data_IF_262824338181
#
_entry.id   IF_262824338181
#
_cell.length_a   1.000
_cell.length_b   1.000
_cell.length_c   1.000
_cell.angle_alpha   90.00
_cell.angle_beta   90.00
_cell.angle_gamma   90.00
#
_symmetry.space_group_name_H-M   'P 1'
#
loop_
_entity.id
_entity.type
_entity.pdbx_description
1 polymer ?
#
# COMPACT_ATOMS: atom_id res chain seq x y z
N UNK A 1 14.35 18.55 29.32
CA UNK A 1 12.83 18.01 29.26
C UNK A 1 12.81 17.20 28.13
N UNK A 2 12.92 15.88 28.04
CA UNK A 2 13.23 15.73 26.50
C UNK A 2 11.48 15.16 26.01
N UNK A 3 11.39 15.41 25.03
CA UNK A 3 9.98 14.78 24.49
C UNK A 3 10.19 13.72 24.38
N UNK A 4 9.63 12.97 24.74
CA UNK A 4 9.34 11.05 24.68
C UNK A 4 8.44 10.97 23.48
N UNK A 5 9.14 10.90 22.08
CA UNK A 5 8.18 11.11 21.18
C UNK A 5 7.80 9.34 21.09
N UNK A 6 6.33 8.91 21.02
CA UNK A 6 5.92 8.25 21.14
C UNK A 6 4.96 7.80 20.14
N UNK A 7 5.33 6.51 19.46
CA UNK A 7 4.29 6.00 18.06
C UNK A 7 3.42 6.31 18.28
N UNK A 8 2.61 6.77 17.16
CA UNK A 8 1.60 7.25 16.23
C UNK A 8 0.94 6.37 16.03
N UNK A 9 -0.23 5.50 16.50
CA UNK A 9 -1.43 4.51 16.06
C UNK A 9 -2.61 4.87 15.42
N UNK A 10 -3.47 5.30 14.25
CA UNK A 10 -4.78 5.30 13.23
C UNK A 10 -4.94 4.35 12.58
N UNK A 11 -5.70 3.64 13.26
CA UNK A 11 -6.46 2.73 13.12
C UNK A 11 -7.02 3.13 11.59
N UNK A 12 -6.91 1.97 10.45
CA UNK A 12 -7.33 2.25 8.97
C UNK A 12 -8.49 1.11 8.92
N UNK A 13 -9.63 1.98 8.82
CA UNK A 13 -11.13 0.82 9.00
C UNK A 13 -11.66 0.59 7.51
N UNK A 14 -10.84 -0.54 6.94
CA UNK A 14 -11.31 -0.54 5.70
C UNK A 14 -12.35 -1.65 5.43
N UNK A 15 -12.43 -2.68 6.49
CA UNK A 15 -13.07 -3.81 6.63
C UNK A 15 -12.96 -3.84 7.85
N UNK A 16 -13.79 -5.45 8.47
CA UNK A 16 -13.92 -6.34 9.57
C UNK A 16 -12.99 -7.55 9.98
N UNK A 17 -12.51 -7.80 8.18
CA UNK A 17 -12.39 -9.15 7.86
C UNK A 17 -10.74 -8.70 8.13
N UNK A 18 -9.69 -7.62 7.95
CA UNK A 18 -8.58 -7.62 8.63
C UNK A 18 -8.36 -6.51 9.05
N UNK A 19 -7.17 -6.23 9.30
CA UNK A 19 -6.28 -5.21 10.75
C UNK A 19 -5.44 -4.37 9.94
N UNK A 20 -6.05 -3.14 9.97
CA UNK A 20 -5.01 -2.09 9.10
C UNK A 20 -4.71 -0.70 10.08
N UNK A 21 -3.05 -0.48 10.50
CA UNK A 21 -2.81 0.57 11.18
C UNK A 21 -2.07 1.25 10.44
N UNK A 22 -2.14 2.80 10.45
CA UNK A 22 -1.14 4.17 9.73
C UNK A 22 -0.11 4.26 11.62
N UNK A 23 1.04 4.24 10.76
CA UNK A 23 1.67 4.00 12.32
C UNK A 23 3.17 4.82 11.79
N UNK A 24 3.41 6.00 12.63
CA UNK A 24 4.03 7.00 12.04
C UNK A 24 4.82 7.63 13.40
N UNK A 25 6.07 8.09 13.27
CA UNK A 25 6.92 8.95 14.77
C UNK A 25 7.48 7.38 15.00
N UNK A 26 7.99 6.25 14.08
CA UNK A 26 8.02 4.78 14.66
C UNK A 26 9.44 4.81 15.37
N UNK A 27 9.72 4.27 16.80
CA UNK A 27 10.70 4.06 17.48
C UNK A 27 10.20 3.09 18.45
N UNK A 28 11.38 1.50 17.97
CA UNK A 28 11.34 0.57 18.75
C UNK A 28 9.99 -0.70 18.84
N UNK A 29 9.19 -0.24 17.68
CA UNK A 29 8.01 -0.77 17.52
C UNK A 29 8.27 -2.54 17.53
N UNK A 30 7.67 -3.26 18.08
CA UNK A 30 7.32 -4.81 18.47
C UNK A 30 6.32 -5.18 17.55
N UNK A 31 6.54 -6.02 16.34
CA UNK A 31 5.47 -6.69 15.50
C UNK A 31 5.63 -8.25 15.93
N UNK A 32 4.90 -8.35 16.62
CA UNK A 32 4.37 -10.07 17.21
C UNK A 32 4.18 -10.89 16.66
N UNK A 33 3.09 -10.66 15.10
CA UNK A 33 2.22 -11.43 15.17
C UNK A 33 2.60 -11.18 13.37
N UNK A 34 2.72 -12.13 12.41
CA UNK A 34 2.65 -12.12 11.54
C UNK A 34 1.91 -10.98 10.35
N UNK A 35 2.46 -10.09 10.17
CA UNK A 35 2.27 -8.59 9.67
C UNK A 35 2.59 -8.01 8.08
N UNK A 36 1.70 -7.56 7.70
CA UNK A 36 2.61 -7.19 6.49
C UNK A 36 3.07 -5.59 6.59
N UNK A 37 4.03 -5.29 6.14
CA UNK A 37 4.70 -3.33 7.14
C UNK A 37 5.11 -3.57 5.51
N UNK A 38 4.44 -2.51 4.99
CA UNK A 38 4.10 -1.05 4.20
C UNK A 38 5.35 -0.11 4.08
N UNK A 39 6.20 0.97 3.99
CA UNK A 39 6.79 1.37 4.26
C UNK A 39 6.14 2.41 3.12
N UNK A 40 5.64 3.32 4.34
CA UNK A 40 5.02 4.71 2.68
C UNK A 40 5.56 5.69 3.32
N UNK A 41 6.66 5.42 4.07
CA UNK A 41 7.65 7.25 4.55
C UNK A 41 9.13 6.87 3.34
N UNK A 42 9.01 8.37 3.44
CA UNK A 42 10.62 8.33 2.45
C UNK A 42 12.22 7.63 2.88
N UNK A 43 11.92 8.21 3.98
CA UNK A 43 13.13 6.83 4.47
C UNK A 43 13.27 5.19 4.96
N UNK A 44 14.02 4.22 4.59
CA UNK A 44 13.83 3.40 5.17
C UNK A 44 13.71 3.01 6.38
N UNK A 45 12.71 1.95 6.61
CA UNK A 45 12.73 1.43 8.14
C UNK A 45 13.65 0.50 8.86
N UNK A 46 14.01 0.45 9.58
CA UNK A 46 15.59 -0.16 10.23
C UNK A 46 14.51 -1.29 10.86
N UNK A 47 15.24 -2.25 10.99
CA UNK A 47 14.43 -3.45 11.63
C UNK A 47 15.49 -4.29 12.44
N UNK A 48 15.34 -4.30 13.91
CA UNK A 48 16.20 -5.21 14.22
C UNK A 48 16.06 -6.77 14.34
N UNK A 49 17.11 -7.36 13.57
CA UNK A 49 16.95 -8.39 13.17
C UNK A 49 18.35 -8.95 13.20
N UNK A 50 19.13 -9.95 12.92
CA UNK A 50 20.48 -10.88 12.50
C UNK A 50 20.36 -11.32 11.52
N UNK A 51 21.18 -11.16 10.44
CA UNK A 51 21.93 -9.68 10.42
C UNK A 51 20.84 -8.29 9.79
N UNK A 52 21.19 -7.12 10.67
CA UNK A 52 20.18 -5.90 10.52
C UNK A 52 19.42 -5.84 8.89
N UNK A 53 18.10 -5.71 9.01
CA UNK A 53 17.62 -5.58 7.90
C UNK A 53 16.92 -3.80 7.32
N UNK A 54 16.54 -3.89 6.42
CA UNK A 54 16.31 -2.43 6.12
C UNK A 54 14.82 -2.35 5.07
N UNK A 55 13.67 -2.13 5.38
CA UNK A 55 12.27 -1.61 4.71
C UNK A 55 12.56 -0.72 3.38
N UNK A 56 12.95 -1.18 2.36
CA UNK A 56 13.11 0.70 1.28
C UNK A 56 11.89 1.61 1.47
N UNK A 57 11.83 2.57 1.10
CA UNK A 57 10.34 3.31 0.73
C UNK A 57 9.71 3.05 -0.69
N UNK A 58 8.46 3.02 -0.31
CA UNK A 58 7.21 2.41 -1.17
C UNK A 58 7.65 0.78 -1.64
N UNK A 59 8.59 0.28 -0.55
CA UNK A 59 8.52 -1.23 -0.54
C UNK A 59 7.77 -1.99 0.96
N UNK A 60 6.89 -3.13 0.73
CA UNK A 60 6.33 -4.14 1.42
C UNK A 60 7.28 -5.22 1.77
N UNK A 61 7.20 -5.74 3.27
CA UNK A 61 7.63 -7.41 3.17
C UNK A 61 6.46 -7.77 4.46
N UNK A 62 6.63 -8.96 4.82
CA UNK A 62 6.45 -9.82 6.04
C UNK A 62 7.12 -9.91 7.02
N UNK A 63 6.77 -9.26 7.95
CA UNK A 63 7.54 -9.50 9.70
C UNK A 63 6.60 -10.37 10.61
N UNK A 64 7.35 -11.03 11.00
CA UNK A 64 6.59 -11.84 12.41
C UNK A 64 7.94 -11.70 13.79
N UNK A 65 7.50 -11.38 15.12
CA UNK A 65 8.29 -11.67 15.98
C UNK A 65 9.89 -10.50 15.67
N UNK A 66 9.78 -9.25 15.02
CA UNK A 66 10.75 -8.58 15.33
C UNK A 66 10.68 -7.01 15.75
N UNK A 67 11.47 -6.12 15.77
CA UNK A 67 11.37 -5.02 16.28
C UNK A 67 11.97 -4.24 15.02
N UNK A 68 11.17 -2.93 14.92
CA UNK A 68 11.18 -2.21 13.87
C UNK A 68 12.35 -0.89 14.86
N UNK A 69 13.27 -0.52 14.52
CA UNK A 69 14.35 0.61 15.52
C UNK A 69 13.94 1.97 15.32
N UNK A 70 13.68 2.20 13.82
CA UNK A 70 12.92 2.78 13.47
C UNK A 70 12.30 3.57 12.43
N UNK A 71 11.43 3.87 11.90
CA UNK A 71 10.54 4.42 10.82
C UNK A 71 9.95 6.08 10.44
N UNK A 72 9.78 6.58 9.34
CA UNK A 72 8.96 7.61 9.60
C UNK A 72 7.31 7.42 9.69
N UNK A 73 6.52 6.35 8.23
CA UNK A 73 5.65 5.92 8.11
C UNK A 73 4.94 4.95 7.70
N UNK A 74 4.50 3.96 8.48
CA UNK A 74 4.05 2.71 8.05
C UNK A 74 2.53 1.97 8.19
N UNK A 75 2.87 1.20 7.09
CA UNK A 75 0.99 0.68 6.98
C UNK A 75 1.54 -0.26 7.41
N UNK A 76 1.05 -1.17 8.46
CA UNK A 76 0.67 -2.34 9.31
C UNK A 76 -0.61 -3.18 8.78
N UNK A 77 -0.75 -4.19 8.42
CA UNK A 77 -1.63 -5.07 7.56
C UNK A 77 -1.57 -6.60 8.19
N UNK A 78 -2.57 -7.19 9.24
CA UNK A 78 -2.75 -8.12 9.59
C UNK A 78 -3.63 -8.65 9.00
N UNK A 79 -4.18 -9.99 8.82
CA UNK A 79 -5.09 -10.88 8.27
C UNK A 79 -5.36 -11.84 9.48
N UNK A 80 -6.64 -11.79 10.59
CA UNK A 80 -6.86 -13.06 11.55
C UNK A 80 -7.19 -14.19 10.67
N UNK A 81 -6.49 -15.26 11.38
CA UNK A 81 -6.65 -16.35 10.99
C UNK A 81 -7.87 -17.45 10.61
N UNK A 82 -8.05 -18.07 9.80
CA UNK A 82 -8.98 -18.88 9.07
C UNK A 82 -10.48 -17.70 8.95
N UNK A 83 -10.09 -16.43 8.30
CA UNK A 83 -11.45 -15.74 7.87
C UNK A 83 -11.69 -16.01 6.26
N UNK A 84 -12.36 -16.13 5.84
CA UNK A 84 -13.03 -15.78 4.33
C UNK A 84 -12.61 -13.91 3.93
N UNK A 85 -11.70 -14.12 3.38
CA UNK A 85 -11.64 -12.82 2.87
C UNK A 85 -12.63 -12.49 1.57
N UNK A 86 -12.88 -13.47 0.56
CA UNK A 86 -13.98 -13.37 -0.42
C UNK A 86 -15.22 -12.67 0.00
N UNK A 87 -15.99 -12.53 1.05
CA UNK A 87 -16.63 -12.13 1.95
C UNK A 87 -15.97 -9.94 2.18
N UNK A 88 -14.93 -9.68 1.83
CA UNK A 88 -15.09 -8.40 2.34
C UNK A 88 -15.44 -6.81 1.17
N UNK A 89 -16.00 -8.19 -0.10
CA UNK A 89 -16.91 -7.07 -0.66
C UNK A 89 -18.29 -6.47 -0.36
N UNK A 90 -18.33 -7.48 0.74
CA UNK A 90 -19.88 -7.10 1.33
C UNK A 90 -19.35 -6.39 2.85
N UNK A 91 -18.32 -5.69 2.82
CA UNK A 91 -18.25 -4.94 4.42
C UNK A 91 -18.56 -3.83 4.09
N UNK A 92 -18.64 -2.64 4.63
CA UNK A 92 -19.19 -1.50 4.48
C UNK A 92 -17.92 -0.23 4.20
N UNK A 93 -18.43 0.03 3.00
CA UNK A 93 -17.65 1.26 2.20
C UNK A 93 -16.93 0.51 1.36
N UNK A 94 -17.07 -0.66 0.84
CA UNK A 94 -17.26 -1.83 -0.18
C UNK A 94 -17.57 -1.58 -1.60
N UNK A 95 -16.93 -1.05 -2.71
CA UNK A 95 -17.97 -1.23 -3.97
C UNK A 95 -17.38 -1.31 -5.24
N UNK A 96 -18.13 -2.20 -6.51
CA UNK A 96 -17.62 -2.64 -7.53
C UNK A 96 -17.08 -1.09 -8.09
N UNK A 97 -16.01 -1.47 -8.57
CA UNK A 97 -15.41 -0.21 -8.92
C UNK A 97 -16.02 0.71 -10.47
N UNK A 98 -17.14 -0.18 -11.03
CA UNK A 98 -17.95 0.91 -11.98
C UNK A 98 -18.76 1.77 -11.20
N UNK A 99 -18.91 1.42 -10.06
CA UNK A 99 -20.30 2.59 -9.06
C UNK A 99 -19.35 4.25 -9.05
N UNK A 100 -18.02 4.12 -8.69
CA UNK A 100 -16.99 4.89 -9.05
C UNK A 100 -16.52 5.32 -9.77
N UNK A 101 -16.25 4.72 -11.10
CA UNK A 101 -15.66 5.18 -12.20
C UNK A 101 -16.49 4.80 -13.57
N UNK A 102 -17.38 5.85 -14.28
CA UNK A 102 -18.56 5.65 -15.01
C UNK A 102 -18.12 4.45 -16.21
N UNK A 103 -16.69 5.04 -16.87
CA UNK A 103 -16.37 3.84 -18.22
C UNK A 103 -16.18 2.70 -17.55
N UNK A 104 -15.87 2.40 -16.41
CA UNK A 104 -15.32 0.45 -15.78
C UNK A 104 -16.73 -0.45 -16.33
N UNK A 105 -15.87 -1.24 -16.83
CA UNK A 105 -16.88 -2.00 -17.16
C UNK A 105 -17.30 -3.16 -16.58
N UNK A 106 -18.63 -3.43 -15.94
CA UNK A 106 -19.01 -4.39 -15.36
C UNK A 106 -18.47 -6.08 -14.99
N UNK A 107 -18.01 -6.23 -16.21
CA UNK A 107 -17.68 -7.73 -16.55
C UNK A 107 -16.59 -8.05 -15.76
N UNK A 108 -15.71 -7.11 -15.56
CA UNK A 108 -14.32 -7.29 -14.75
C UNK A 108 -14.94 -6.88 -12.87
N UNK A 109 -15.08 -8.02 -12.01
CA UNK A 109 -15.34 -8.41 -10.71
C UNK A 109 -14.02 -7.67 -10.05
N UNK A 110 -13.71 -5.83 -10.10
CA UNK A 110 -12.83 -5.33 -9.41
C UNK A 110 -13.56 -4.46 -8.44
N UNK A 111 -13.35 -4.89 -6.93
CA UNK A 111 -13.72 -4.17 -5.77
C UNK A 111 -12.90 -3.63 -5.45
N UNK A 112 -12.66 -1.71 -4.53
CA UNK A 112 -12.23 -0.84 -4.11
C UNK A 112 -12.87 -0.81 -2.52
N UNK A 113 -12.20 -0.65 -1.46
CA UNK A 113 -12.44 -0.14 -0.27
C UNK A 113 -12.45 1.68 -0.59
N UNK A 114 -13.30 1.61 0.89
CA UNK A 114 -12.81 3.04 0.97
C UNK A 114 -11.43 3.51 1.21
N UNK A 115 -11.05 5.04 0.57
CA UNK A 115 -9.87 5.24 0.58
C UNK A 115 -9.12 6.70 1.82
N UNK A 116 -7.88 6.41 2.35
CA UNK A 116 -7.62 7.20 3.57
C UNK A 116 -6.79 8.11 3.48
N UNK A 117 -6.66 9.19 3.49
CA UNK A 117 -5.06 10.30 3.41
C UNK A 117 -4.29 9.56 4.61
N UNK A 118 -3.02 9.80 4.41
CA UNK A 118 -1.95 9.20 5.35
C UNK A 118 -0.96 9.69 5.29
N UNK A 119 -1.02 11.48 5.42
CA UNK A 119 0.05 12.41 5.46
C UNK A 119 0.89 12.48 4.64
N UNK A 120 1.77 13.16 4.09
CA UNK A 120 2.18 13.90 3.29
C UNK A 120 3.80 13.38 2.90
N UNK A 121 4.02 13.49 1.69
CA UNK A 121 5.50 12.52 1.35
C UNK A 121 6.04 13.99 0.65
N UNK A 122 7.61 13.70 0.39
CA UNK A 122 8.26 14.56 -0.88
C UNK A 122 9.18 13.75 -1.46
N UNK A 123 9.16 13.45 -2.78
CA UNK A 123 10.02 12.91 -3.69
C UNK A 123 10.29 13.71 -4.60
N UNK A 124 11.33 13.21 -5.66
CA UNK A 124 11.42 13.44 -6.70
C UNK A 124 11.05 11.61 -7.80
N UNK A 125 9.62 12.41 -8.24
CA UNK A 125 9.25 11.10 -9.09
C UNK A 125 10.02 10.54 -10.13
N UNK A 126 10.36 11.20 -10.67
CA UNK A 126 11.68 10.35 -11.82
C UNK A 126 12.73 9.51 -11.82
N UNK A 127 13.25 9.71 -10.08
CA UNK A 127 13.88 9.17 -9.14
C UNK A 127 13.42 7.84 -8.86
N UNK A 128 12.19 8.23 -8.13
CA UNK A 128 11.25 6.77 -7.55
C UNK A 128 10.42 5.96 -8.72
N UNK A 129 10.77 6.26 -9.79
CA UNK A 129 10.16 5.67 -10.91
C UNK A 129 11.44 4.86 -12.20
N UNK A 130 12.29 4.90 -11.26
CA UNK A 130 13.74 4.56 -11.95
C UNK A 130 13.85 5.06 -13.65
N UNK A 131 13.66 6.45 -13.68
CA UNK A 131 13.78 7.05 -15.10
C UNK A 131 14.98 7.47 -14.76
N UNK A 132 15.58 7.81 -13.17
CA UNK A 132 16.94 8.33 -13.17
C UNK A 132 17.86 7.90 -12.50
N UNK A 133 19.23 7.44 -12.13
CA UNK A 133 19.49 6.68 -11.38
C UNK A 133 20.15 7.34 -9.89
N UNK A 134 19.88 9.44 -9.73
CA UNK A 134 19.98 9.58 -8.78
C UNK A 134 18.65 10.88 -8.52
N UNK A 135 18.41 11.49 -7.40
CA UNK A 135 16.79 12.15 -7.02
C UNK A 135 17.57 13.45 -7.42
N UNK A 136 17.11 14.32 -8.12
CA UNK A 136 16.77 15.65 -8.29
C UNK A 136 16.07 16.50 -7.14
N UNK A 137 17.09 17.09 -6.73
CA UNK A 137 15.50 18.40 -5.56
C UNK A 137 15.17 19.67 -6.16
N UNK A 138 15.51 19.85 -7.68
CA UNK A 138 14.19 20.09 -8.44
C UNK A 138 13.30 20.25 -9.20
N UNK A 139 13.47 18.52 -8.88
CA UNK A 139 12.22 17.77 -9.02
C UNK A 139 11.58 17.25 -8.23
N UNK A 140 11.84 17.54 -6.31
CA UNK A 140 11.49 17.23 -5.57
C UNK A 140 9.69 17.89 -5.70
N UNK A 141 8.95 17.17 -5.44
CA UNK A 141 7.16 17.74 -5.18
C UNK A 141 6.79 17.04 -4.05
N UNK A 142 5.67 17.41 -3.00
CA UNK A 142 4.74 16.97 -2.32
C UNK A 142 3.60 16.66 -3.00
N UNK A 143 3.14 14.88 -2.41
CA UNK A 143 1.98 14.19 -2.87
C UNK A 143 1.51 13.92 -1.43
N UNK A 144 0.37 13.93 -1.33
CA UNK A 144 -1.11 13.66 -0.41
C UNK A 144 -0.71 11.61 -0.65
N UNK A 145 -0.20 11.48 0.34
CA UNK A 145 -0.63 9.47 0.21
C UNK A 145 -1.93 9.54 0.52
N UNK A 146 -2.14 8.66 -0.02
CA UNK A 146 -3.71 7.86 -0.24
C UNK A 146 -3.55 6.45 0.16
N UNK A 147 -4.81 5.66 0.94
CA UNK A 147 -3.95 4.04 0.51
C UNK A 147 -5.64 4.08 0.67
N UNK A 148 -5.69 2.71 -0.03
CA UNK A 148 -7.00 2.14 0.11
C UNK A 148 -6.95 0.21 -0.19
N UNK A 149 -7.69 -0.40 -0.07
CA UNK A 149 -7.22 -2.12 -0.49
C UNK A 149 -8.47 -2.21 -1.86
N UNK A 150 -8.19 -3.50 -2.83
CA UNK A 150 -8.48 -3.63 -3.91
C UNK A 150 -9.05 -5.46 -3.48
N UNK A 151 -9.93 -5.63 -4.06
CA UNK A 151 -10.14 -7.43 -4.11
C UNK A 151 -10.67 -7.73 -6.01
N UNK A 152 -9.98 -8.47 -6.24
CA UNK A 152 -11.02 -9.25 -7.33
C UNK A 152 -10.74 -10.68 -7.43
N UNK A 153 -11.76 -11.89 -7.66
CA UNK A 153 -11.82 -13.31 -7.40
C UNK A 153 -10.52 -13.76 -8.02
N UNK A 154 -10.25 -15.34 -7.72
CA UNK A 154 -9.42 -15.84 -8.48
C UNK A 154 -9.79 -16.31 -10.16
N UNK A 155 -9.09 -16.47 -10.91
CA UNK A 155 -9.27 -16.44 -12.19
C UNK A 155 -9.44 -15.25 -13.19
N UNK A 156 -9.49 -13.85 -12.51
CA UNK A 156 -10.26 -13.13 -13.18
C UNK A 156 -8.82 -11.70 -13.33
N UNK A 157 -9.34 -11.04 -14.17
CA UNK A 157 -8.15 -9.53 -14.43
C UNK A 157 -8.83 -8.04 -13.97
N UNK A 158 -7.82 -7.52 -13.72
CA UNK A 158 -8.26 -6.40 -13.45
C UNK A 158 -8.58 -4.71 -14.74
N UNK A 159 -8.58 -5.42 -16.06
CA UNK A 159 -8.55 -4.75 -17.25
C UNK A 159 -7.23 -4.07 -17.47
N UNK A 160 -6.79 -3.82 -18.61
CA UNK A 160 -5.79 -2.67 -18.96
C UNK A 160 -6.21 -1.46 -18.61
N UNK A 161 -5.53 -0.49 -18.12
CA UNK A 161 -5.39 0.47 -18.24
C UNK A 161 -4.30 1.70 -18.17
N UNK A 162 -4.34 2.89 -18.69
CA UNK A 162 -3.29 3.94 -18.10
C UNK A 162 -3.46 5.13 -17.64
N UNK A 163 -4.94 5.42 -17.11
CA UNK A 163 -5.04 6.22 -16.72
C UNK A 163 -5.97 6.03 -15.45
N UNK A 164 -5.67 6.28 -14.30
CA UNK A 164 -6.17 6.38 -12.79
C UNK A 164 -7.50 7.47 -12.27
N UNK A 165 -6.49 8.40 -12.21
CA UNK A 165 -7.64 9.79 -11.29
C UNK A 165 -7.34 11.30 -12.46
N UNK A 166 -7.76 12.22 -12.23
CA UNK A 166 -7.16 13.66 -12.72
C UNK A 166 -7.17 14.66 -10.99
N UNK A 167 -6.19 15.26 -10.81
CA UNK A 167 -4.54 14.34 -11.66
C UNK A 167 -4.18 13.66 -11.46
N UNK A 168 -3.43 13.08 -12.35
CA UNK A 168 -2.86 12.02 -12.06
C UNK A 168 -1.84 11.43 -10.97
N UNK A 169 -2.08 9.58 -10.74
CA UNK A 169 -0.98 9.18 -9.40
C UNK A 169 -0.37 8.55 -9.76
N UNK A 170 0.75 8.58 -8.53
CA UNK A 170 1.50 7.37 -8.70
C UNK A 170 1.11 6.61 -8.04
N UNK A 171 0.98 5.23 -7.81
CA UNK A 171 0.90 4.38 -7.36
C UNK A 171 1.60 2.79 -7.24
N UNK A 172 1.50 2.43 -5.92
CA UNK A 172 1.85 1.34 -5.30
C UNK A 172 0.98 0.40 -5.12
N UNK A 173 1.00 -1.06 -5.67
CA UNK A 173 0.98 -2.30 -4.98
C UNK A 173 1.63 -2.90 -3.77
N UNK A 174 0.56 -3.32 -3.10
CA UNK A 174 1.51 -4.64 -2.10
C UNK A 174 0.38 -5.53 -1.86
N UNK A 175 0.89 -6.71 -2.27
CA UNK A 175 -0.12 -8.21 -2.37
C UNK A 175 -0.65 -8.44 -0.99
N UNK A 176 -1.74 -8.48 -0.59
CA UNK A 176 -1.98 -8.86 1.07
C UNK A 176 -2.19 -10.39 1.20
N UNK A 177 -2.90 -11.17 0.28
CA UNK A 177 -3.33 -12.40 -0.04
C UNK A 177 -3.62 -13.12 -1.42
N UNK A 178 -3.52 -14.09 -1.90
CA UNK A 178 -3.77 -14.88 -2.89
C UNK A 178 -2.28 -14.64 -3.88
N UNK A 179 -2.39 -15.20 -4.56
CA UNK A 179 -1.27 -15.25 -5.91
C UNK A 179 -1.51 -14.16 -7.33
N UNK A 180 -1.47 -13.16 -7.75
CA UNK A 180 -1.10 -11.99 -8.57
C UNK A 180 -0.42 -11.52 -9.55
N UNK A 181 -0.45 -11.04 -10.08
CA UNK A 181 0.71 -10.49 -11.19
C UNK A 181 0.65 -9.29 -11.84
N UNK A 182 1.09 -7.86 -11.88
CA UNK A 182 1.17 -7.11 -12.23
C UNK A 182 1.87 -7.12 -13.93
N UNK A 183 0.79 -7.25 -14.95
CA UNK A 183 1.52 -6.69 -16.56
C UNK A 183 1.36 -5.24 -16.97
N UNK A 184 2.47 -5.83 -17.50
CA UNK A 184 2.70 -4.20 -18.39
C UNK A 184 1.86 -4.12 -19.92
N UNK A 185 1.65 -3.29 -21.12
CA UNK A 185 1.25 -3.91 -22.19
C UNK A 185 1.87 -2.34 -22.93
N UNK A 186 2.01 -2.81 -24.40
CA UNK A 186 2.22 -1.52 -25.24
C UNK A 186 1.42 -0.92 -25.55
N UNK A 187 -0.06 -1.93 -25.66
CA UNK A 187 -1.61 -1.07 -26.04
C UNK A 187 -2.30 -1.89 -25.27
N UNK A 188 -3.42 -1.27 -25.60
CA UNK A 188 -4.82 -1.75 -24.89
C UNK A 188 -5.59 -3.03 -25.32
N UNK A 189 -4.33 -3.78 -25.66
CA UNK A 189 -4.65 -5.31 -26.00
C UNK A 189 -3.92 -6.27 -25.21
N UNK A 190 -4.46 -7.72 -24.84
CA UNK A 190 -3.89 -8.58 -24.14
C UNK A 190 -2.33 -9.18 -24.82
N UNK A 191 -2.70 -9.35 -25.55
CA UNK A 191 -1.58 -9.77 -26.47
C UNK A 191 -0.13 -9.01 -26.88
N UNK A 192 -0.22 -7.99 -26.29
CA UNK A 192 0.28 -6.67 -26.22
C UNK A 192 1.75 -7.17 -25.19
N UNK A 193 1.70 -7.73 -24.25
CA UNK A 193 2.67 -7.71 -23.30
C UNK A 193 4.26 -8.05 -23.51
#
# INVERSE_FOLDING_TARGET
>A
MGIIMSNKETTLNFSQRLEATWLTDVKNYRIKKRTIVTNIGERSAKILADPAKELQPRTSTILQDVTIDNADSLILTHIPDKINLGGIILDKGWAHLSATVPDFSTEYPLYKSAQYEVGKVKFDPFFATGATTAPNHEHMRCYQAKVNLWFSPENTNCAIHNHHTDPEMLEVHTQIFGVGRMQKFHKQEFDSI
#
